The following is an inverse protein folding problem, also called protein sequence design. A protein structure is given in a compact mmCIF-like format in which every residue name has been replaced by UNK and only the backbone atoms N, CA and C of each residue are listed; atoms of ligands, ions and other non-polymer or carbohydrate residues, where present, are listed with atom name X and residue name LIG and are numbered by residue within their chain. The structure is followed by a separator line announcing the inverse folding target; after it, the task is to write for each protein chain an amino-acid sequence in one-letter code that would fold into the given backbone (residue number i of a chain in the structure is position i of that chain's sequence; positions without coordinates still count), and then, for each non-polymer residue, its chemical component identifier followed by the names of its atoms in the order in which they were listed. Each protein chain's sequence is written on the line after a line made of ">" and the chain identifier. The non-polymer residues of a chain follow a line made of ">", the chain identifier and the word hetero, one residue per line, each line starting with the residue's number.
data_IF_878685745446
#
_entry.id   IF_878685745446
#
_cell.length_a   1.000
_cell.length_b   1.000
_cell.length_c   1.000
_cell.angle_alpha   90.00
_cell.angle_beta   90.00
_cell.angle_gamma   90.00
#
_symmetry.space_group_name_H-M   'P 1'
#
loop_
_entity.id
_entity.type
_entity.pdbx_description
1 polymer ?
#
# COMPACT_ATOMS: atom_id res chain seq x y z
N UNK A 1 11.32 16.70 6.45
CA UNK A 1 11.00 15.56 6.45
C UNK A 1 9.51 15.24 6.09
N UNK A 2 9.57 14.32 5.03
CA UNK A 2 8.55 13.80 4.11
C UNK A 2 7.78 13.18 5.38
N UNK A 3 6.77 12.67 5.35
CA UNK A 3 6.40 11.20 6.45
C UNK A 3 5.33 10.86 5.44
N UNK A 4 5.38 9.32 5.16
CA UNK A 4 4.95 8.53 4.87
C UNK A 4 4.50 7.05 5.27
N UNK A 5 2.94 7.16 5.22
CA UNK A 5 2.84 6.03 6.03
C UNK A 5 1.85 5.00 4.60
N UNK A 6 2.56 3.79 5.01
CA UNK A 6 2.06 2.60 4.04
C UNK A 6 0.99 1.62 4.63
N UNK A 7 -0.42 1.77 4.52
CA UNK A 7 -1.85 0.79 5.41
C UNK A 7 -1.57 -0.55 4.73
N UNK A 8 -0.63 -1.65 5.34
CA UNK A 8 -1.04 -3.20 4.53
C UNK A 8 0.45 -2.92 4.39
N UNK A 9 1.01 -4.52 4.58
CA UNK A 9 2.32 -5.22 4.79
C UNK A 9 1.91 -6.73 3.99
N UNK A 10 1.09 -6.48 3.24
CA UNK A 10 0.16 -7.85 2.68
C UNK A 10 1.39 -7.80 1.22
N UNK A 11 0.75 -8.38 0.26
CA UNK A 11 0.48 -8.92 -0.69
C UNK A 11 1.74 -7.70 -2.12
N UNK A 12 0.99 -6.66 -1.41
CA UNK A 12 1.44 -5.29 -2.50
C UNK A 12 2.14 -4.80 -1.20
N UNK A 13 2.30 -4.23 -0.23
CA UNK A 13 2.58 -3.37 0.83
C UNK A 13 4.22 -3.81 1.11
N UNK A 14 4.55 -5.45 1.09
CA UNK A 14 5.94 -5.80 1.45
C UNK A 14 6.74 -5.70 0.05
N UNK A 15 6.05 -5.94 -1.28
CA UNK A 15 6.68 -5.59 -2.27
C UNK A 15 7.02 -3.94 -2.44
N UNK A 16 6.14 -3.42 -2.45
CA UNK A 16 6.26 -1.51 -1.81
C UNK A 16 7.41 -1.40 -1.09
N UNK A 17 7.52 -2.03 0.11
CA UNK A 17 8.62 -1.69 1.27
C UNK A 17 10.18 -2.27 0.16
N UNK A 18 9.85 -2.92 -0.43
CA UNK A 18 11.31 -3.26 -0.87
C UNK A 18 11.46 -2.39 -2.16
N UNK A 19 10.77 -1.96 -2.91
CA UNK A 19 10.72 -1.23 -4.25
C UNK A 19 11.45 0.64 -3.55
N UNK A 20 11.22 0.72 -2.65
CA UNK A 20 10.92 1.82 -1.64
C UNK A 20 12.72 2.10 -1.05
N UNK A 21 13.07 0.94 -0.17
CA UNK A 21 14.52 0.31 0.16
C UNK A 21 15.75 0.42 -1.10
N UNK A 22 15.24 -0.30 -2.44
CA UNK A 22 16.00 0.03 -3.46
C UNK A 22 16.28 1.61 -4.17
N UNK A 23 15.20 2.37 -3.86
CA UNK A 23 14.91 3.79 -4.48
C UNK A 23 16.10 4.71 -3.53
N UNK A 24 16.36 4.35 -2.06
CA UNK A 24 16.61 5.01 -1.16
C UNK A 24 18.28 4.13 -1.10
N UNK A 25 18.28 3.18 -1.54
CA UNK A 25 19.75 2.57 -1.78
C UNK A 25 20.24 2.87 -2.65
N UNK A 26 19.74 3.73 -3.80
CA UNK A 26 19.98 4.42 -5.31
C UNK A 26 19.57 5.76 -4.83
N UNK A 27 19.70 6.09 -3.91
CA UNK A 27 19.84 7.93 -3.56
C UNK A 27 18.33 8.27 -4.29
N UNK A 28 17.61 7.69 -5.50
CA UNK A 28 16.76 8.51 -5.77
C UNK A 28 15.49 9.13 -4.72
N UNK A 29 15.34 8.50 -3.51
CA UNK A 29 14.41 9.05 -3.07
C UNK A 29 15.26 8.81 -1.28
N UNK A 30 16.09 10.26 -1.42
CA UNK A 30 16.89 10.27 -0.04
C UNK A 30 16.51 10.11 1.25
N UNK A 31 16.88 8.90 2.43
CA UNK A 31 16.46 8.84 3.58
C UNK A 31 16.26 10.04 4.57
N UNK A 32 17.09 10.97 4.49
CA UNK A 32 17.04 12.02 5.22
C UNK A 32 15.94 13.22 4.71
N UNK A 33 15.51 13.03 3.83
CA UNK A 33 14.12 13.74 3.37
C UNK A 33 12.60 12.84 3.57
N UNK A 34 12.79 11.56 4.41
CA UNK A 34 10.92 10.75 4.06
C UNK A 34 11.57 9.79 5.41
N UNK A 35 10.52 10.13 5.86
CA UNK A 35 10.59 9.00 7.09
C UNK A 35 9.38 7.90 6.26
N UNK A 36 9.38 6.95 6.60
CA UNK A 36 8.28 5.82 6.06
C UNK A 36 7.94 4.67 6.86
N UNK A 37 6.56 4.59 7.66
CA UNK A 37 6.07 3.69 8.19
C UNK A 37 5.27 3.05 7.56
N UNK A 38 5.52 1.53 8.02
CA UNK A 38 4.22 0.37 8.04
C UNK A 38 3.40 0.36 9.06
N UNK A 39 2.16 0.00 8.52
CA UNK A 39 1.18 -0.18 9.38
C UNK A 39 0.23 -1.47 9.20
N UNK A 40 1.06 -2.54 9.85
CA UNK A 40 -0.07 -4.02 9.45
C UNK A 40 -0.24 -4.39 11.01
N UNK A 41 -1.32 -5.11 11.32
CA UNK A 41 -1.49 -5.73 12.48
C UNK A 41 -1.64 -7.62 12.06
N UNK A 42 -1.15 -8.03 11.02
CA UNK A 42 -1.13 -9.33 10.91
C UNK A 42 0.22 -10.39 11.38
N UNK A 43 0.54 -11.01 11.26
CA UNK A 43 1.61 -12.17 11.46
C UNK A 43 2.03 -12.93 9.76
N UNK A 44 3.32 -12.85 9.59
CA UNK A 44 3.74 -14.08 8.06
C UNK A 44 3.02 -15.43 8.91
N UNK A 45 1.91 -15.99 7.77
CA UNK A 45 1.84 -16.96 7.91
C UNK A 45 2.52 -18.17 6.15
N UNK A 46 2.66 -19.35 6.33
CA UNK A 46 3.47 -19.87 5.30
C UNK A 46 2.76 -19.97 4.20
N UNK A 47 1.02 -19.49 3.83
CA UNK A 47 0.36 -19.36 2.86
C UNK A 47 1.05 -17.95 2.09
N UNK A 48 1.42 -16.65 2.50
CA UNK A 48 2.06 -16.19 2.47
C UNK A 48 3.29 -15.71 1.96
N UNK A 49 4.06 -16.77 1.92
CA UNK A 49 5.89 -16.81 1.58
C UNK A 49 5.45 -17.10 -0.10
N UNK A 50 4.70 -17.39 -0.34
CA UNK A 50 4.44 -17.85 -2.73
C UNK A 50 4.27 -16.65 -2.63
N UNK A 51 3.80 -15.40 -2.29
CA UNK A 51 3.58 -14.20 -3.30
C UNK A 51 3.48 -12.98 -2.31
N UNK A 52 3.92 -12.89 -1.25
CA UNK A 52 4.41 -12.13 -0.50
C UNK A 52 5.58 -11.58 -0.12
N UNK A 53 6.35 -11.12 0.44
CA UNK A 53 8.02 -10.53 0.26
C UNK A 53 8.41 -10.63 1.88
N UNK A 54 7.87 -12.26 2.13
CA UNK A 54 8.48 -12.35 3.29
C UNK A 54 9.11 -14.15 3.14
N UNK A 55 9.57 -14.76 4.27
CA UNK A 55 10.79 -15.81 3.92
C UNK A 55 10.38 -16.66 5.05
N UNK A 56 10.59 -18.08 4.87
CA UNK A 56 9.99 -19.15 5.66
C UNK A 56 10.35 -18.95 7.44
N UNK A 57 11.66 -18.18 7.77
CA UNK A 57 12.09 -17.56 8.69
C UNK A 57 10.85 -16.23 9.80
N UNK A 58 10.60 -15.96 8.61
CA UNK A 58 9.52 -15.04 9.49
C UNK A 58 8.29 -15.14 9.53
N UNK A 59 8.38 -16.83 9.78
CA UNK A 59 6.65 -17.20 9.75
C UNK A 59 6.12 -17.05 11.45
N UNK A 60 5.23 -16.74 11.75
CA UNK A 60 4.69 -16.14 13.16
C UNK A 60 5.34 -15.09 13.43
N UNK A 61 6.19 -13.87 12.72
CA UNK A 61 6.42 -12.43 13.49
C UNK A 61 5.35 -11.79 12.59
N UNK A 62 5.32 -10.71 13.13
CA UNK A 62 4.44 -9.64 12.83
C UNK A 62 4.73 -9.02 11.98
N UNK A 63 4.52 -8.90 10.35
CA UNK A 63 4.76 -8.38 8.91
C UNK A 63 5.06 -7.22 9.32
N UNK A 64 4.77 -6.19 9.87
CA UNK A 64 5.83 -5.11 9.78
C UNK A 64 6.86 -4.65 10.63
N UNK A 65 7.18 -5.54 11.86
CA UNK A 65 8.20 -5.66 12.23
C UNK A 65 9.58 -6.98 11.75
N UNK A 66 8.87 -7.31 10.68
CA UNK A 66 9.87 -8.13 9.80
C UNK A 66 10.18 -7.14 8.61
N UNK A 67 9.53 -6.49 8.09
CA UNK A 67 9.95 -5.22 7.27
C UNK A 67 10.57 -3.79 8.05
N UNK A 68 10.41 -3.68 9.32
CA UNK A 68 10.84 -2.78 10.10
C UNK A 68 12.72 -3.62 9.72
N UNK A 69 13.09 -4.91 10.42
CA UNK A 69 14.08 -5.37 10.60
C UNK A 69 15.04 -5.24 9.27
N UNK A 70 14.33 -5.53 8.18
CA UNK A 70 14.84 -5.93 6.71
C UNK A 70 15.07 -4.69 5.88
N UNK A 71 14.71 -3.49 6.26
CA UNK A 71 14.53 -2.28 5.37
C UNK A 71 14.52 -0.80 6.21
N UNK A 72 14.64 -0.86 7.79
CA UNK A 72 14.82 -0.28 8.91
C UNK A 72 13.32 1.33 8.81
N UNK A 73 12.48 0.58 8.06
CA UNK A 73 11.27 1.49 8.42
C UNK A 73 10.81 1.23 9.59
N UNK A 74 9.71 2.03 10.02
CA UNK A 74 9.36 2.37 11.13
C UNK A 74 8.10 1.31 10.89
N UNK A 75 7.67 0.46 12.11
CA UNK A 75 6.69 -0.60 12.37
C UNK A 75 5.56 -0.06 13.21
N UNK A 76 4.42 0.00 12.58
CA UNK A 76 3.37 0.16 13.35
C UNK A 76 2.63 -0.94 13.29
N UNK A 77 2.53 -1.88 14.05
CA UNK A 77 1.61 -3.40 14.79
C UNK A 77 0.85 -3.21 15.20
N UNK A 78 -0.28 -2.23 14.20
CA UNK A 78 -1.57 -1.72 14.67
C UNK A 78 -2.46 -1.85 12.83
N UNK A 79 -3.98 -2.45 13.26
CA UNK A 79 -4.86 -1.67 12.29
C UNK A 79 -5.45 -0.61 11.99
N UNK A 80 -5.23 0.02 11.28
CA UNK A 80 -5.45 1.79 10.87
C UNK A 80 -6.96 1.73 11.24
N UNK A 81 -7.98 2.25 12.02
CA UNK A 81 -9.27 2.39 11.91
C UNK A 81 -9.64 3.57 12.58
N UNK A 82 -9.02 4.32 12.82
CA UNK A 82 -9.27 5.90 13.54
C UNK A 82 -8.37 7.13 12.41
N UNK A 83 -9.21 8.08 12.42
CA UNK A 83 -8.31 9.52 11.52
C UNK A 83 -7.16 9.31 12.40
N UNK A 84 -7.49 9.97 13.73
CA UNK A 84 -6.44 10.41 14.71
C UNK A 84 -4.71 9.33 13.66
N UNK A 85 -4.94 7.97 13.49
CA UNK A 85 -4.05 7.54 13.94
C UNK A 85 -2.76 7.74 11.80
N UNK A 86 -4.03 8.67 11.37
CA UNK A 86 -3.67 9.80 10.07
C UNK A 86 -2.73 10.63 9.98
N UNK A 87 -2.74 11.38 11.14
CA UNK A 87 -2.32 12.48 11.38
C UNK A 87 -0.63 12.88 11.09
N UNK A 88 -0.52 13.56 10.81
CA UNK A 88 0.93 14.02 10.90
C UNK A 88 1.78 13.40 9.58
N UNK A 89 1.31 12.49 8.85
CA UNK A 89 1.35 12.13 7.04
C UNK A 89 1.52 12.59 6.32
N UNK A 90 2.04 13.19 5.22
CA UNK A 90 2.05 14.16 4.36
C UNK A 90 1.36 13.07 3.06
N UNK A 91 2.09 11.74 2.81
CA UNK A 91 1.65 10.54 1.70
C UNK A 91 1.05 9.45 2.80
N UNK A 92 -0.34 9.18 2.49
CA UNK A 92 -0.85 7.91 2.49
C UNK A 92 -0.66 6.83 1.81
N UNK A 93 -0.33 5.72 1.63
CA UNK A 93 -0.52 4.33 0.74
C UNK A 93 -1.46 3.20 1.21
N UNK A 94 -2.48 3.35 0.39
CA UNK A 94 -3.42 2.16 0.96
C UNK A 94 -2.82 0.53 0.32
N UNK A 95 -2.46 -0.02 1.04
CA UNK A 95 -2.29 -1.42 -0.14
C UNK A 95 -2.97 -2.58 0.86
N UNK A 96 -4.52 -2.26 1.14
CA UNK A 96 -5.19 -3.11 1.75
C UNK A 96 -6.16 -3.12 0.78
N UNK A 97 -6.93 -4.56 0.94
CA UNK A 97 -8.28 -4.63 0.21
C UNK A 97 -9.60 -4.36 1.39
N UNK A 98 -9.32 -3.54 2.28
CA UNK A 98 -10.56 -3.44 2.88
C UNK A 98 -10.86 -1.57 2.00
N UNK A 99 -12.38 -2.06 2.39
CA UNK A 99 -13.11 -1.01 1.88
C UNK A 99 -13.56 0.13 2.89
N UNK A 100 -13.97 -0.07 3.97
CA UNK A 100 -13.55 0.80 5.28
C UNK A 100 -12.69 1.70 5.30
N UNK A 101 -11.54 0.84 5.15
CA UNK A 101 -9.91 1.66 5.44
C UNK A 101 -10.47 2.58 4.27
N UNK A 102 -10.53 2.18 2.72
CA UNK A 102 -10.77 3.11 1.79
C UNK A 102 -11.47 4.45 1.95
N UNK A 103 -12.86 3.94 2.59
CA UNK A 103 -13.98 4.95 3.08
C UNK A 103 -13.47 5.66 3.97
N UNK A 104 -12.91 5.24 4.91
CA UNK A 104 -11.73 6.26 6.55
C UNK A 104 -11.08 7.35 5.43
N UNK A 105 -9.97 6.87 4.79
CA UNK A 105 -9.48 7.89 3.79
C UNK A 105 -9.98 8.61 3.27
N UNK A 106 -10.84 8.11 2.35
CA UNK A 106 -11.55 9.20 1.85
C UNK A 106 -12.00 10.59 2.49
N UNK A 107 -12.88 10.18 3.33
CA UNK A 107 -13.21 11.19 4.61
C UNK A 107 -12.51 12.24 4.92
N UNK A 108 -11.37 11.66 5.25
CA UNK A 108 -10.44 12.18 5.96
C UNK A 108 -9.13 12.84 4.89
N UNK A 109 -8.91 12.59 3.73
CA UNK A 109 -8.39 13.58 2.66
C UNK A 109 -9.26 14.68 2.43
N UNK A 110 -10.75 14.31 2.34
CA UNK A 110 -11.52 15.56 1.74
C UNK A 110 -11.86 16.44 2.93
N UNK A 111 -11.95 16.51 3.97
CA UNK A 111 -10.95 17.54 4.66
C UNK A 111 -9.64 17.97 4.54
N UNK A 112 -8.72 17.10 5.29
CA UNK A 112 -7.16 17.42 4.85
C UNK A 112 -6.65 17.28 3.28
N UNK A 113 -7.36 18.10 2.65
CA UNK A 113 -6.39 18.43 1.42
C UNK A 113 -5.29 18.14 1.19
N UNK A 114 -4.23 18.67 2.22
CA UNK A 114 -2.47 18.77 2.20
C UNK A 114 -2.24 17.26 1.91
N UNK A 115 -3.09 15.93 2.67
CA UNK A 115 -2.10 15.15 2.73
C UNK A 115 -2.73 14.31 1.31
N UNK A 116 -1.42 13.12 0.49
CA UNK A 116 -1.87 13.15 -0.49
C UNK A 116 -2.16 11.50 -0.17
N UNK A 117 -2.82 11.19 -0.94
CA UNK A 117 -2.99 9.84 -1.03
C UNK A 117 -3.00 8.83 -2.45
N UNK A 118 -2.31 7.19 -2.18
CA UNK A 118 -2.19 6.74 -3.16
C UNK A 118 -2.89 5.37 -2.81
N UNK A 119 -3.92 4.97 -3.19
CA UNK A 119 -4.16 3.32 -3.48
C UNK A 119 -3.70 2.95 -4.52
N UNK A 120 -3.26 1.38 -4.00
CA UNK A 120 -2.95 0.60 -4.66
C UNK A 120 -3.86 -0.69 -4.48
N UNK A 121 -4.48 -1.47 -6.11
CA UNK A 121 -5.00 -2.45 -5.76
C UNK A 121 -4.48 -3.66 -6.99
N UNK A 122 -4.47 -4.45 -6.35
CA UNK A 122 -4.62 -5.93 -7.25
C UNK A 122 -5.50 -7.06 -6.81
N UNK A 123 -6.31 -7.23 -7.88
CA UNK A 123 -7.55 -8.75 -7.75
C UNK A 123 -7.18 -9.75 -8.77
N UNK A 124 -6.75 -10.87 -8.77
CA UNK A 124 -6.20 -11.51 -9.43
C UNK A 124 -5.17 -10.69 -10.99
N UNK A 125 -5.93 -11.17 -11.65
CA UNK A 125 -5.00 -10.33 -12.89
C UNK A 125 -5.22 -8.72 -13.21
N UNK A 126 -6.40 -8.49 -12.17
CA UNK A 126 -6.23 -6.67 -12.63
C UNK A 126 -5.83 -5.93 -11.65
N UNK A 127 -4.98 -5.01 -12.15
CA UNK A 127 -4.39 -4.06 -10.95
C UNK A 127 -4.74 -2.99 -11.86
N UNK A 128 -5.10 -1.72 -10.04
CA UNK A 128 -5.31 -0.54 -10.12
C UNK A 128 -4.00 0.31 -9.31
N UNK A 129 -4.00 1.49 -9.88
CA UNK A 129 -3.36 2.46 -8.83
C UNK A 129 -4.22 3.59 -9.37
N UNK A 130 -4.34 4.41 -7.62
CA UNK A 130 -5.25 5.55 -8.22
C UNK A 130 -4.55 6.74 -7.03
N UNK A 131 -4.56 8.10 -7.47
CA UNK A 131 -3.80 9.56 -6.81
C UNK A 131 -4.39 10.47 -6.70
N UNK A 132 -4.28 10.83 -5.33
CA UNK A 132 -4.97 12.61 -5.47
C UNK A 132 -4.32 13.27 -5.90
N UNK A 133 -3.36 13.41 -7.21
CA UNK A 133 -3.10 14.54 -7.61
C UNK A 133 -3.51 15.48 -8.70
N UNK A 134 -5.27 15.03 -8.89
CA UNK A 134 -6.11 15.96 -9.20
C UNK A 134 -7.61 16.16 -8.73
N UNK A 135 -7.76 17.48 -8.80
CA UNK A 135 -9.09 17.78 -7.92
C UNK A 135 -9.92 16.59 -7.78
N UNK A 136 -10.43 16.00 -9.01
CA UNK A 136 -11.62 15.32 -8.78
C UNK A 136 -11.54 14.03 -8.80
N UNK A 137 -10.24 13.30 -8.65
CA UNK A 137 -9.73 11.97 -8.64
C UNK A 137 -10.09 11.38 -7.29
N UNK A 138 -10.64 11.92 -6.20
CA UNK A 138 -11.33 11.55 -4.56
C UNK A 138 -12.49 11.16 -4.95
N UNK A 139 -13.34 11.88 -5.83
CA UNK A 139 -14.65 11.30 -6.43
C UNK A 139 -14.35 10.27 -6.76
N UNK A 140 -13.74 10.38 -8.10
CA UNK A 140 -13.82 8.72 -8.76
C UNK A 140 -13.27 7.94 -7.95
N UNK A 141 -12.92 7.72 -6.90
CA UNK A 141 -11.74 6.89 -6.04
C UNK A 141 -12.83 6.24 -5.14
N UNK A 142 -13.70 6.97 -4.41
CA UNK A 142 -15.25 6.92 -4.08
C UNK A 142 -15.94 5.76 -4.68
N UNK A 143 -16.45 6.11 -6.08
CA UNK A 143 -17.15 5.42 -7.21
C UNK A 143 -16.79 3.76 -7.35
N UNK A 144 -15.52 3.43 -7.05
CA UNK A 144 -14.62 2.30 -6.79
C UNK A 144 -14.47 1.83 -5.95
N UNK A 145 -15.07 2.12 -4.19
CA UNK A 145 -15.11 1.58 -3.27
C UNK A 145 -15.74 0.36 -2.78
N UNK A 146 -17.21 0.16 -3.85
CA UNK A 146 -17.60 -0.72 -3.86
C UNK A 146 -19.02 -0.60 -2.49
N UNK A 147 -19.56 -1.43 -2.27
CA UNK A 147 -20.58 -1.40 -0.32
C UNK A 147 -19.98 -1.59 0.60
N UNK A 148 -20.47 -0.69 1.73
CA UNK A 148 -19.71 -0.67 3.05
C UNK A 148 -19.72 -1.71 3.35
N UNK A 149 -20.40 -2.34 3.59
CA UNK A 149 -20.53 -3.87 3.61
C UNK A 149 -19.70 -4.84 3.35
N UNK A 150 -18.80 -4.78 2.08
CA UNK A 150 -18.03 -5.54 1.73
C UNK A 150 -17.38 -6.12 2.46
N UNK A 151 -17.44 -7.63 2.28
CA UNK A 151 -16.09 -8.40 3.04
C UNK A 151 -14.32 -8.10 3.04
N UNK A 152 -13.90 -8.07 3.88
CA UNK A 152 -12.49 -7.98 3.92
C UNK A 152 -11.88 -8.92 2.16
N UNK A 153 -11.23 -8.31 1.02
CA UNK A 153 -10.75 -9.13 0.01
C UNK A 153 -9.80 -9.93 -0.02
N UNK A 154 -9.29 -10.51 -0.50
CA UNK A 154 -7.54 -10.86 -0.67
C UNK A 154 -7.35 -11.02 -2.58
N UNK A 155 -6.24 -9.70 -2.36
CA UNK A 155 -5.32 -9.43 -3.77
C UNK A 155 -5.23 -10.48 -3.78
N UNK A 156 -4.99 -11.91 -3.99
CA UNK A 156 -4.57 -13.13 -4.72
C UNK A 156 -6.65 -13.96 -4.64
N UNK A 157 -6.53 -14.38 -5.87
CA UNK A 157 -8.60 -15.14 -5.82
C UNK A 157 -8.25 -16.38 -5.09
N UNK A 158 -8.66 -16.78 -3.73
CA UNK A 158 -9.10 -18.00 -3.02
C UNK A 158 -8.62 -19.73 -4.17
N UNK A 159 -9.37 -19.48 -5.08
CA UNK A 159 -9.61 -20.39 -6.23
C UNK A 159 -7.81 -20.38 -6.75
N UNK A 160 -7.36 -19.39 -7.20
CA UNK A 160 -5.95 -19.29 -7.65
C UNK A 160 -5.18 -19.79 -6.48
N UNK A 161 -4.92 -19.78 -5.51
CA UNK A 161 -4.26 -19.79 -4.13
C UNK A 161 -4.21 -21.65 -4.10
N UNK A 162 -5.58 -22.08 -4.05
CA UNK A 162 -6.16 -23.46 -3.69
C UNK A 162 -5.77 -23.94 -5.24
N UNK A 163 -5.08 -23.53 -5.92
CA UNK A 163 -4.12 -24.43 -7.01
C UNK A 163 -2.72 -23.68 -7.58
N UNK A 164 -2.04 -23.14 -6.83
CA UNK A 164 -1.37 -22.94 -6.66
C UNK A 164 -0.67 -21.52 -8.28
N UNK A 165 -1.56 -21.13 -8.01
CA UNK A 165 -1.71 -20.11 -9.42
C UNK A 165 -0.91 -18.66 -8.93
N UNK A 166 -0.12 -18.55 -8.69
CA UNK A 166 0.42 -16.80 -8.26
C UNK A 166 0.49 -15.98 -9.52
N UNK A 167 -0.52 -15.00 -9.08
CA UNK A 167 -0.42 -14.03 -9.92
C UNK A 167 0.64 -12.96 -9.57
N UNK A 168 1.21 -12.19 -10.65
CA UNK A 168 2.24 -11.24 -10.63
C UNK A 168 1.98 -9.50 -10.42
N UNK A 169 0.41 -9.97 -10.10
CA UNK A 169 -0.59 -8.23 -10.27
C UNK A 169 -0.26 -7.16 -8.99
N UNK A 170 0.24 -8.28 -7.76
CA UNK A 170 0.84 -8.13 -6.33
C UNK A 170 2.57 -7.04 -6.85
N UNK A 171 3.35 -7.54 -6.94
CA UNK A 171 4.68 -6.99 -7.68
C UNK A 171 4.62 -5.63 -8.42
N UNK A 172 3.73 -5.96 -9.32
CA UNK A 172 3.95 -4.63 -10.83
C UNK A 172 3.06 -3.57 -9.91
N UNK A 173 1.82 -3.59 -9.36
CA UNK A 173 1.27 -2.40 -8.84
C UNK A 173 1.85 -2.11 -7.43
N UNK A 174 3.04 -2.89 -7.04
CA UNK A 174 4.03 -1.98 -6.16
C UNK A 174 4.76 -1.25 -6.69
N UNK A 175 5.53 -1.93 -7.95
CA UNK A 175 6.56 -0.85 -8.81
C UNK A 175 6.02 0.28 -9.18
N UNK A 176 4.89 0.35 -9.83
CA UNK A 176 3.37 1.94 -9.79
C UNK A 176 3.68 2.06 -8.85
N UNK A 177 3.14 1.81 -7.59
CA UNK A 177 2.94 2.61 -6.19
C UNK A 177 4.45 2.77 -5.96
N UNK A 178 5.52 2.67 -6.14
CA UNK A 178 6.99 3.33 -5.56
C UNK A 178 7.06 4.38 -6.68
N UNK A 179 6.82 4.27 -8.04
CA UNK A 179 6.98 5.41 -8.95
C UNK A 179 6.02 6.24 -8.65
N UNK A 180 4.85 6.44 -7.93
CA UNK A 180 3.82 7.37 -7.67
C UNK A 180 4.24 8.35 -6.44
N UNK A 181 5.19 7.57 -5.13
CA UNK A 181 5.51 7.87 -4.24
C UNK A 181 6.81 8.76 -5.09
N UNK A 182 7.71 8.44 -5.20
CA UNK A 182 9.11 9.13 -6.37
C UNK A 182 8.50 10.30 -6.94
N UNK A 183 7.36 10.41 -7.88
CA UNK A 183 6.88 11.45 -8.33
C UNK A 183 6.15 12.52 -7.40
N UNK A 184 5.91 11.95 -6.57
CA UNK A 184 5.27 12.93 -5.18
C UNK A 184 6.19 13.51 -4.80
N UNK A 185 7.36 13.00 -4.48
CA UNK A 185 8.42 13.32 -3.52
C UNK A 185 8.88 14.38 -4.36
N UNK A 186 8.99 14.24 -5.77
CA UNK A 186 9.65 15.39 -7.01
C UNK A 186 9.18 16.69 -7.19
N UNK A 187 7.64 16.05 -6.68
CA UNK A 187 6.65 17.34 -6.96
C UNK A 187 6.44 17.24 -8.97
N UNK A 188 6.91 15.58 -9.24
CA UNK A 188 6.33 15.47 -10.39
C UNK A 188 4.98 15.02 -10.37
N UNK A 189 4.29 14.90 -11.80
CA UNK A 189 2.82 14.69 -12.22
C UNK A 189 2.82 12.94 -12.22
N UNK A 190 1.72 12.24 -11.82
CA UNK A 190 1.43 10.99 -11.94
C UNK A 190 -0.13 10.60 -12.52
N UNK A 191 -0.47 9.84 -13.03
CA UNK A 191 -1.62 9.84 -13.46
C UNK A 191 -2.93 9.44 -12.57
N UNK A 192 -3.93 10.20 -12.67
CA UNK A 192 -4.49 10.01 -11.45
C UNK A 192 -5.41 8.56 -11.47
N UNK A 193 -5.34 7.79 -12.55
CA UNK A 193 -6.05 6.76 -12.93
C UNK A 193 -5.21 5.97 -13.53
N UNK A 194 -4.30 4.78 -13.09
CA UNK A 194 -3.75 3.90 -13.66
C UNK A 194 -4.70 2.48 -13.48
N UNK A 195 -4.90 1.48 -14.32
CA UNK A 195 -5.63 -0.01 -14.53
C UNK A 195 -5.71 -0.28 -16.25
N UNK A 196 -4.78 -1.37 -15.60
CA UNK A 196 -4.47 -2.87 -16.27
C UNK A 196 -4.82 -4.37 -15.96
N UNK A 197 -5.60 -4.75 -16.53
CA UNK A 197 -5.76 -6.38 -16.96
C UNK A 197 -4.85 -7.03 -17.77
N UNK A 198 -4.35 -8.00 -17.42
CA UNK A 198 -3.28 -9.12 -18.05
C UNK A 198 -4.12 -10.24 -18.88
#
# INVERSE_FOLDING_TARGET
>A
LKKILIVGAGGIGSWLAANLYDLICWEQLPDSNVEITIADDDHVEAKNISYQNFEDEDIMDPKAAVLHARYGFKALEKRITDERDLYGYDCIVSAVDNPKFRRLLFEYCHVYSRTHWIDLRSEGRTIAAFTTSEKNTLEKMLDTLGPEDAEDGSCQLQFELDNDIIQQGNKIVAVIGSQYILNWHRFDTSPPVFSFNF
#
